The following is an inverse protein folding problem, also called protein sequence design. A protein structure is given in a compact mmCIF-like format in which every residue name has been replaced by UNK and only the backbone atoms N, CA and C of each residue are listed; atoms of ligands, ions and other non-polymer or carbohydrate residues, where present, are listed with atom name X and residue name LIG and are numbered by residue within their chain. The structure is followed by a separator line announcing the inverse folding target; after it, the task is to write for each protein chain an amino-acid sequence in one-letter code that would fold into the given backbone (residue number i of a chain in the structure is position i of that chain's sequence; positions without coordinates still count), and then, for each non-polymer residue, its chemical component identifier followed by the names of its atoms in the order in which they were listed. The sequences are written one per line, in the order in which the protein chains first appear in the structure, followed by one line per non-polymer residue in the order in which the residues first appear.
data_IF_744971462195
#
_entry.id   IF_744971462195
#
_cell.length_a   1.000
_cell.length_b   1.000
_cell.length_c   1.000
_cell.angle_alpha   90.00
_cell.angle_beta   90.00
_cell.angle_gamma   90.00
#
_symmetry.space_group_name_H-M   'P 1'
#
loop_
_entity.id
_entity.type
_entity.pdbx_description
1 polymer ?
#
# COMPACT_ATOMS: atom_id res chain seq x y z
N UNK A 1 -23.60 -14.37 10.38
CA UNK A 1 -22.91 -13.10 9.61
C UNK A 1 -21.48 -13.44 8.49
N UNK A 2 -21.74 -13.12 7.15
CA UNK A 2 -20.85 -13.13 6.24
C UNK A 2 -19.46 -12.70 6.98
N UNK A 3 -18.10 -12.88 6.56
CA UNK A 3 -17.44 -11.93 6.62
C UNK A 3 -16.91 -11.25 5.50
N UNK A 4 -16.37 -10.01 6.26
CA UNK A 4 -16.36 -8.82 5.35
C UNK A 4 -15.26 -9.38 3.82
N UNK A 5 -15.54 -8.64 2.59
CA UNK A 5 -14.54 -8.97 1.63
C UNK A 5 -13.58 -7.94 1.99
N UNK A 6 -12.12 -8.56 1.10
CA UNK A 6 -11.34 -7.21 1.08
C UNK A 6 -11.40 -6.14 0.64
N UNK A 7 -12.27 -5.98 -0.44
CA UNK A 7 -13.10 -4.53 -0.85
C UNK A 7 -13.74 -4.06 0.24
N UNK A 8 -14.34 -4.71 1.24
CA UNK A 8 -15.60 -3.91 2.00
C UNK A 8 -13.84 -3.60 3.16
N UNK A 9 -13.36 -4.52 4.09
CA UNK A 9 -12.48 -3.90 4.63
C UNK A 9 -11.07 -2.64 4.27
N UNK A 10 -10.80 -2.25 2.93
CA UNK A 10 -10.31 -1.66 2.14
C UNK A 10 -10.81 -0.17 2.21
N UNK A 11 -12.38 -0.02 1.81
CA UNK A 11 -13.56 0.33 1.75
C UNK A 11 -13.34 1.23 3.31
N UNK A 12 -13.62 0.68 4.32
CA UNK A 12 -14.13 0.96 5.72
C UNK A 12 -12.65 1.76 6.59
N UNK A 13 -11.82 1.08 6.41
CA UNK A 13 -10.39 1.41 6.36
C UNK A 13 -9.98 2.90 5.71
N UNK A 14 -10.16 3.15 4.76
CA UNK A 14 -10.15 3.79 4.03
C UNK A 14 -11.02 5.15 4.09
N UNK A 15 -12.31 4.95 4.83
CA UNK A 15 -13.32 5.73 4.85
C UNK A 15 -13.32 6.70 5.96
N UNK A 16 -12.75 5.74 6.96
CA UNK A 16 -12.19 5.53 8.86
C UNK A 16 -10.89 6.80 8.83
N UNK A 17 -9.82 6.77 8.06
CA UNK A 17 -9.00 7.73 7.39
C UNK A 17 -8.98 8.58 6.81
N UNK A 18 -9.98 8.87 5.77
CA UNK A 18 -10.04 9.77 5.20
C UNK A 18 -10.93 11.11 6.06
N UNK A 19 -11.90 10.20 6.83
CA UNK A 19 -12.84 11.02 7.68
C UNK A 19 -11.95 11.63 8.75
N UNK A 20 -10.63 11.19 9.51
CA UNK A 20 -10.01 11.42 10.56
C UNK A 20 -9.15 12.45 10.20
N UNK A 21 -8.57 12.05 8.80
CA UNK A 21 -7.87 13.28 8.45
C UNK A 21 -8.64 14.67 8.41
N UNK A 22 -9.56 14.57 7.24
CA UNK A 22 -10.68 15.92 7.22
C UNK A 22 -10.92 16.21 8.65
N UNK A 23 -10.95 15.72 9.62
CA UNK A 23 -11.39 16.27 11.14
C UNK A 23 -9.77 16.72 11.76
N UNK A 24 -8.67 16.03 11.43
CA UNK A 24 -7.47 16.19 12.10
C UNK A 24 -6.16 16.58 11.53
N UNK A 25 -6.31 16.55 10.44
CA UNK A 25 -5.24 16.68 9.22
C UNK A 25 -4.53 17.94 9.31
N UNK A 26 -5.15 19.62 9.80
CA UNK A 26 -4.72 20.22 9.81
C UNK A 26 -3.19 20.41 11.22
N UNK A 27 -4.09 19.80 12.11
CA UNK A 27 -3.89 19.44 13.63
C UNK A 27 -2.04 18.75 13.50
N UNK A 28 -2.89 17.78 12.93
CA UNK A 28 -1.74 16.69 12.96
C UNK A 28 -0.23 17.17 11.95
N UNK A 29 -0.71 18.07 11.43
CA UNK A 29 0.30 18.80 10.23
C UNK A 29 1.54 19.66 11.02
N UNK A 30 0.44 20.60 11.80
CA UNK A 30 1.60 21.38 12.74
C UNK A 30 2.02 21.13 14.32
N UNK A 31 1.48 19.68 14.28
CA UNK A 31 2.34 19.11 15.30
C UNK A 31 3.88 18.65 14.49
N UNK A 32 3.29 18.02 14.03
CA UNK A 32 4.46 17.18 13.02
C UNK A 32 5.46 18.33 12.39
N UNK A 33 5.07 19.17 12.02
CA UNK A 33 6.02 20.13 11.23
C UNK A 33 6.71 20.35 12.64
N UNK A 34 6.31 20.93 14.01
CA UNK A 34 6.93 21.48 15.28
C UNK A 34 7.56 20.17 16.21
N UNK A 35 7.95 18.92 16.00
CA UNK A 35 8.24 17.97 16.03
C UNK A 35 9.71 17.87 15.97
N UNK A 36 10.25 17.75 16.79
CA UNK A 36 11.84 16.74 17.02
C UNK A 36 11.95 15.87 15.94
N UNK A 37 13.24 14.93 15.94
CA UNK A 37 13.31 13.64 15.61
C UNK A 37 13.12 13.02 16.02
N UNK A 38 12.84 12.66 17.44
CA UNK A 38 12.51 12.09 18.79
C UNK A 38 11.46 12.03 19.08
N UNK A 39 10.52 13.19 18.55
CA UNK A 39 9.08 13.32 19.06
C UNK A 39 8.48 12.25 17.70
N UNK A 40 8.97 12.92 16.50
CA UNK A 40 8.57 12.31 15.50
C UNK A 40 8.70 10.51 15.36
N UNK A 41 9.73 10.34 15.91
CA UNK A 41 10.34 8.26 16.27
C UNK A 41 9.07 8.36 17.18
N UNK A 42 8.87 8.58 18.48
CA UNK A 42 7.98 8.70 19.53
C UNK A 42 6.58 8.01 18.85
N UNK A 43 6.26 9.10 18.21
CA UNK A 43 5.18 8.77 17.66
C UNK A 43 4.90 7.34 16.66
N UNK A 44 6.11 7.46 15.18
CA UNK A 44 5.79 6.33 14.66
C UNK A 44 5.76 5.06 15.05
N UNK A 45 6.72 5.19 16.53
CA UNK A 45 6.80 4.08 17.15
C UNK A 45 5.38 3.59 17.97
N UNK A 46 4.39 4.04 18.34
CA UNK A 46 3.48 4.32 19.08
C UNK A 46 2.55 3.50 18.47
N UNK A 47 2.61 4.21 16.87
CA UNK A 47 1.32 3.20 16.03
C UNK A 47 1.94 1.81 15.46
N UNK A 48 2.77 1.33 15.88
CA UNK A 48 3.53 0.24 15.47
C UNK A 48 3.26 -0.99 16.48
N UNK A 49 3.07 -2.32 16.15
CA UNK A 49 2.92 -3.31 16.80
C UNK A 49 4.18 -3.46 17.35
N UNK A 50 4.08 -3.54 18.88
CA UNK A 50 5.65 -3.59 19.81
C UNK A 50 6.55 -2.55 19.22
N UNK A 51 5.86 -1.30 18.96
CA UNK A 51 7.00 0.01 18.03
C UNK A 51 8.27 -0.61 16.94
N UNK A 52 7.86 -1.92 16.46
CA UNK A 52 8.82 -2.30 15.27
C UNK A 52 8.37 -1.61 14.05
N UNK A 53 9.12 -1.08 13.49
CA UNK A 53 9.40 0.30 12.23
C UNK A 53 10.93 -0.01 11.44
N UNK A 54 10.68 -0.74 10.27
CA UNK A 54 11.87 -0.28 9.47
C UNK A 54 12.62 0.86 9.57
N UNK A 55 13.73 0.58 9.48
CA UNK A 55 14.88 1.67 10.19
C UNK A 55 15.09 2.44 8.72
N UNK A 56 15.07 1.79 7.65
CA UNK A 56 15.42 2.23 6.56
C UNK A 56 14.39 1.99 5.49
N UNK A 57 14.27 1.82 4.11
CA UNK A 57 13.78 1.04 3.12
C UNK A 57 14.37 -0.11 2.26
N UNK A 58 15.81 -0.51 3.07
CA UNK A 58 16.23 -1.71 2.89
C UNK A 58 16.24 -2.44 3.92
N UNK A 59 15.84 -2.03 5.44
CA UNK A 59 15.67 -3.05 6.56
C UNK A 59 15.06 -4.46 6.00
N UNK A 60 15.73 -5.66 6.44
CA UNK A 60 15.09 -6.84 6.29
C UNK A 60 15.16 -7.05 7.86
N UNK A 61 15.15 -6.72 8.23
CA UNK A 61 14.99 -6.75 10.09
C UNK A 61 13.35 -7.84 10.18
N UNK A 62 12.16 -6.71 9.50
CA UNK A 62 11.08 -7.44 9.44
C UNK A 62 10.77 -8.07 8.43
N UNK A 63 11.57 -9.04 8.10
CA UNK A 63 11.26 -9.89 6.95
C UNK A 63 10.72 -9.13 5.52
N UNK A 64 9.58 -9.49 4.81
CA UNK A 64 8.73 -9.04 3.48
C UNK A 64 8.38 -7.61 3.69
N UNK A 65 8.09 -7.36 5.29
CA UNK A 65 7.25 -5.78 5.38
C UNK A 65 8.23 -4.24 4.28
N UNK A 66 9.23 -4.36 4.59
CA UNK A 66 10.22 -3.74 3.28
C UNK A 66 9.96 -3.87 1.82
N UNK A 67 9.42 -5.10 1.41
CA UNK A 67 8.98 -5.08 0.20
C UNK A 67 7.70 -4.93 -0.07
N UNK A 68 6.88 -4.31 0.74
CA UNK A 68 5.59 -3.78 0.86
C UNK A 68 5.13 -2.86 1.25
N UNK A 69 5.76 -1.87 2.01
CA UNK A 69 6.07 -0.95 2.83
C UNK A 69 7.20 0.42 3.07
N UNK A 70 7.68 -0.05 2.03
CA UNK A 70 9.20 0.59 2.35
C UNK A 70 9.19 2.08 2.96
N UNK A 71 8.53 3.07 2.33
CA UNK A 71 8.08 4.55 2.05
C UNK A 71 7.40 4.26 4.09
N UNK A 72 7.46 3.24 4.77
CA UNK A 72 6.87 3.48 5.81
C UNK A 72 8.25 3.18 7.15
N UNK A 73 9.23 3.81 7.14
CA UNK A 73 10.95 3.31 7.36
C UNK A 73 10.93 5.04 8.29
N UNK A 74 11.75 4.88 9.66
CA UNK A 74 12.16 5.61 10.56
C UNK A 74 12.92 6.58 9.85
N UNK A 75 13.96 6.04 8.91
CA UNK A 75 14.44 7.49 8.54
C UNK A 75 13.88 8.17 7.64
N UNK A 76 12.84 8.35 5.95
CA UNK A 76 12.43 9.10 5.46
C UNK A 76 11.47 9.87 6.79
N UNK A 77 9.77 9.06 7.66
CA UNK A 77 9.39 9.32 8.25
C UNK A 77 9.58 10.54 9.08
N UNK A 78 10.63 10.41 10.02
CA UNK A 78 11.38 11.41 11.04
C UNK A 78 12.29 12.24 10.67
N UNK A 79 12.78 12.43 9.37
CA UNK A 79 14.00 13.12 9.03
C UNK A 79 13.53 14.79 8.96
N UNK A 80 14.45 15.69 10.10
CA UNK A 80 13.72 16.79 10.14
C UNK A 80 13.88 17.50 8.85
N UNK A 81 12.60 18.64 8.73
CA UNK A 81 12.16 19.66 7.52
C UNK A 81 12.18 18.38 6.10
N UNK A 82 11.92 17.23 6.63
CA UNK A 82 11.13 16.32 5.68
C UNK A 82 9.21 16.26 6.08
N UNK A 83 8.75 16.40 4.73
CA UNK A 83 6.88 16.21 4.89
C UNK A 83 6.88 14.57 4.16
N UNK A 84 7.85 14.02 4.26
CA UNK A 84 7.25 12.66 3.60
C UNK A 84 6.58 12.24 4.50
N UNK A 85 6.08 11.89 5.66
CA UNK A 85 4.72 11.43 6.73
C UNK A 85 3.73 12.28 6.25
N UNK A 86 3.46 13.54 6.12
CA UNK A 86 2.96 14.13 5.87
C UNK A 86 1.64 14.30 4.20
N UNK A 87 3.03 14.23 3.27
CA UNK A 87 2.70 13.29 1.75
C UNK A 87 1.70 12.08 1.52
N UNK A 88 2.78 11.15 2.44
CA UNK A 88 1.79 10.04 2.53
C UNK A 88 0.62 10.15 3.31
N UNK A 89 0.90 10.78 4.25
CA UNK A 89 -0.62 10.55 4.65
C UNK A 89 -1.86 11.69 4.13
N UNK A 90 -1.29 12.40 3.86
CA UNK A 90 -2.64 13.01 2.93
C UNK A 90 -2.63 12.36 1.36
N UNK A 91 -1.83 12.08 1.02
CA UNK A 91 -2.30 10.88 -0.38
C UNK A 91 -3.41 9.78 0.01
N UNK A 92 -2.60 9.15 1.22
CA UNK A 92 -3.38 8.01 1.39
C UNK A 92 -5.06 8.32 1.97
N UNK A 93 -5.07 9.55 2.21
CA UNK A 93 -6.59 9.79 3.26
C UNK A 93 -7.48 10.97 2.14
N UNK A 94 -6.76 11.52 1.02
CA UNK A 94 -7.57 12.13 0.08
C UNK A 94 -7.88 11.32 -1.55
N UNK A 95 -6.93 10.53 -1.78
CA UNK A 95 -6.71 9.51 -2.82
C UNK A 95 -8.04 8.06 -2.98
N UNK A 96 -8.64 8.24 -3.67
CA UNK A 96 -9.15 6.82 -3.46
C UNK A 96 -7.96 6.18 -3.60
N UNK A 97 -8.32 4.40 -3.43
CA UNK A 97 -7.72 3.42 -3.59
C UNK A 97 -7.13 3.46 -4.55
N UNK A 98 -7.82 3.73 -5.64
CA UNK A 98 -7.72 2.83 -7.80
C UNK A 98 -6.51 3.93 -7.51
N UNK A 99 -6.88 5.51 -7.31
CA UNK A 99 -6.00 6.24 -7.61
C UNK A 99 -4.52 5.92 -7.09
N UNK A 100 -5.05 6.12 -5.97
CA UNK A 100 -3.52 5.24 -5.24
C UNK A 100 -2.78 3.83 -5.65
N UNK A 101 -3.34 3.39 -6.04
CA UNK A 101 -2.90 1.87 -6.85
C UNK A 101 -2.30 2.60 -7.98
N UNK A 102 -2.13 3.54 -8.86
CA UNK A 102 -1.82 4.18 -10.07
C UNK A 102 -0.52 5.30 -9.82
N UNK A 103 -0.73 5.91 -8.80
CA UNK A 103 -0.28 7.09 -8.45
C UNK A 103 0.56 7.20 -7.19
N UNK A 104 1.66 7.91 -6.52
CA UNK A 104 2.04 7.46 -5.33
C UNK A 104 2.17 9.29 -4.98
N UNK A 105 2.37 9.92 -3.82
CA UNK A 105 2.68 10.98 -3.28
C UNK A 105 3.37 11.50 -4.42
N UNK A 106 3.46 13.26 -4.52
CA UNK A 106 3.49 13.72 -5.41
C UNK A 106 3.78 13.23 -7.01
N UNK A 107 3.04 12.99 -6.93
CA UNK A 107 3.09 12.10 -8.83
C UNK A 107 3.80 10.97 -9.04
N UNK A 108 4.61 10.77 -7.60
CA UNK A 108 5.42 9.42 -7.82
C UNK A 108 5.04 8.10 -7.93
N UNK A 109 5.44 6.65 -8.03
CA UNK A 109 4.82 5.56 -7.82
C UNK A 109 4.06 5.23 -7.04
N UNK A 110 3.22 4.60 -8.09
CA UNK A 110 2.16 3.99 -6.97
C UNK A 110 2.16 2.47 -6.66
N UNK A 111 0.75 2.29 -5.98
CA UNK A 111 1.05 0.94 -5.57
C UNK A 111 1.30 -0.64 -6.88
N UNK A 112 0.91 -0.31 -7.97
CA UNK A 112 1.13 -1.18 -9.05
C UNK A 112 2.45 -1.43 -9.38
N UNK A 113 3.12 -0.31 -9.68
CA UNK A 113 4.44 -0.18 -9.94
C UNK A 113 5.28 -0.47 -9.29
N UNK A 114 5.05 -0.28 -7.60
CA UNK A 114 6.04 -0.94 -6.79
C UNK A 114 5.67 -2.18 -6.49
N UNK A 115 4.21 -2.83 -6.43
CA UNK A 115 4.37 -4.25 -6.69
C UNK A 115 5.16 -5.01 -7.75
N UNK A 116 5.27 -4.74 -9.00
CA UNK A 116 5.87 -5.21 -10.02
C UNK A 116 7.17 -4.98 -10.00
N UNK A 117 7.65 -3.83 -9.40
CA UNK A 117 8.87 -3.95 -8.49
C UNK A 117 10.05 -4.89 -7.52
N UNK A 118 9.34 -4.77 -6.41
CA UNK A 118 8.88 -5.74 -5.47
C UNK A 118 8.99 -7.36 -6.18
N UNK A 119 8.06 -7.84 -6.77
CA UNK A 119 7.99 -9.03 -7.47
C UNK A 119 9.26 -8.84 -8.32
N UNK A 120 9.54 -8.26 -9.45
CA UNK A 120 10.82 -8.55 -10.30
C UNK A 120 12.00 -8.74 -9.31
N UNK A 121 12.15 -7.88 -8.97
CA UNK A 121 13.84 -7.29 -8.39
C UNK A 121 13.95 -7.72 -7.02
N UNK A 122 12.91 -8.02 -6.03
CA UNK A 122 13.35 -8.39 -4.40
C UNK A 122 12.61 -9.52 -4.53
N UNK A 123 12.32 -10.23 -5.63
CA UNK A 123 11.75 -12.10 -5.40
C UNK A 123 10.89 -11.50 -4.25
N UNK A 124 9.49 -10.73 -4.33
CA UNK A 124 8.03 -11.07 -3.55
C UNK A 124 7.77 -11.88 -4.16
N UNK A 125 7.63 -13.25 -3.49
CA UNK A 125 6.63 -14.42 -4.12
C UNK A 125 5.83 -14.75 -3.08
N UNK A 126 4.49 -15.27 -3.97
CA UNK A 126 3.68 -16.18 -2.51
C UNK A 126 4.06 -17.38 -2.00
N UNK A 127 3.69 -17.17 -1.10
CA UNK A 127 4.16 -18.62 -0.25
C UNK A 127 3.73 -19.78 -1.16
N UNK A 128 2.58 -20.02 -1.83
CA UNK A 128 1.62 -20.91 -2.19
C UNK A 128 1.50 -20.82 -3.61
N UNK A 129 1.73 -21.63 -5.00
CA UNK A 129 1.31 -21.37 -6.34
C UNK A 129 0.07 -21.48 -6.51
N UNK A 130 -0.45 -19.85 -7.04
CA UNK A 130 -1.94 -19.30 -7.26
C UNK A 130 -2.09 -19.88 -8.97
N UNK A 131 -2.32 -21.15 -9.52
CA UNK A 131 -1.88 -21.18 -10.70
C UNK A 131 -3.85 -20.90 -11.13
N UNK A 132 -3.74 -19.84 -12.35
CA UNK A 132 -4.97 -18.96 -12.77
C UNK A 132 -5.57 -18.51 -11.55
N UNK A 133 -4.61 -17.74 -10.72
CA UNK A 133 -5.26 -17.18 -9.39
C UNK A 133 -5.24 -15.65 -10.19
N UNK A 134 -6.03 -14.35 -9.74
CA UNK A 134 -5.67 -13.38 -10.44
C UNK A 134 -6.34 -12.06 -9.35
N UNK A 135 -5.79 -11.54 -9.04
CA UNK A 135 -5.64 -10.34 -8.51
C UNK A 135 -6.52 -8.80 -8.89
N UNK A 136 -7.69 -8.15 -8.52
CA UNK A 136 -8.95 -7.00 -9.10
C UNK A 136 -8.35 -5.76 -8.58
N UNK A 137 -7.84 -5.03 -9.21
CA UNK A 137 -7.87 -3.59 -8.67
C UNK A 137 -8.95 -2.46 -9.15
N UNK A 138 -9.96 -3.00 -9.83
CA UNK A 138 -10.65 -2.16 -10.63
C UNK A 138 -11.94 -1.76 -9.77
N UNK A 139 -11.36 -0.22 -9.19
CA UNK A 139 -12.46 0.54 -8.32
C UNK A 139 -12.55 -0.18 -6.89
N UNK A 140 -13.53 0.15 -6.18
CA UNK A 140 -13.76 0.02 -4.26
C UNK A 140 -14.30 -1.30 -4.87
N UNK A 141 -15.14 -1.58 -5.98
CA UNK A 141 -16.02 -2.49 -5.54
C UNK A 141 -15.20 -4.24 -5.35
N UNK A 142 -14.09 -4.16 -6.38
CA UNK A 142 -13.06 -4.92 -6.50
C UNK A 142 -11.81 -5.44 -6.01
N UNK A 143 -11.44 -4.24 -5.45
CA UNK A 143 -10.22 -3.72 -4.87
C UNK A 143 -9.22 -4.88 -4.50
N UNK A 144 -8.42 -5.60 -4.43
CA UNK A 144 -7.59 -6.34 -3.87
C UNK A 144 -8.38 -7.97 -4.01
N UNK A 145 -9.49 -8.04 -4.82
CA UNK A 145 -10.58 -8.98 -4.51
C UNK A 145 -9.63 -10.22 -5.43
N UNK A 146 -9.30 -11.38 -5.10
CA UNK A 146 -8.98 -12.58 -6.30
C UNK A 146 -9.55 -13.31 -6.51
N UNK A 147 -9.27 -13.94 -7.83
CA UNK A 147 -10.88 -14.94 -8.15
C UNK A 147 -9.16 -16.61 -9.25
N UNK A 148 -9.97 -17.17 -8.92
CA UNK A 148 -9.53 -18.49 -9.94
C UNK A 148 -10.61 -18.72 -11.22
N UNK A 149 -9.51 -18.12 -12.24
CA UNK A 149 -9.92 -18.43 -13.50
C UNK A 149 -9.84 -19.81 -13.52
N UNK A 150 -11.55 -20.96 -13.76
CA UNK A 150 -11.24 -22.04 -13.95
C UNK A 150 -11.66 -22.87 -14.93
N UNK A 151 -11.39 -21.42 -16.26
CA UNK A 151 -11.50 -22.21 -17.99
C UNK A 151 -10.22 -21.55 -18.15
N UNK A 152 -9.27 -21.73 -18.39
CA UNK A 152 -8.05 -21.24 -19.17
C UNK A 152 -8.35 -20.30 -19.72
N UNK A 153 -9.25 -20.85 -21.32
CA UNK A 153 -9.31 -19.99 -22.24
C UNK A 153 -9.83 -18.99 -22.42
N UNK A 154 -10.58 -18.72 -21.55
CA UNK A 154 -11.16 -17.51 -21.47
C UNK A 154 -9.74 -16.13 -20.70
N UNK A 155 -8.85 -16.88 -20.57
CA UNK A 155 -7.14 -15.78 -19.98
C UNK A 155 -7.17 -14.55 -21.07
N UNK A 156 -7.44 -15.08 -22.59
CA UNK A 156 -7.00 -13.87 -23.15
C UNK A 156 -7.95 -12.62 -23.10
N UNK A 157 -9.00 -12.88 -22.54
CA UNK A 157 -9.81 -11.66 -22.38
C UNK A 157 -9.84 -10.92 -21.30
N UNK A 158 -8.72 -10.85 -20.58
CA UNK A 158 -7.93 -10.38 -19.55
C UNK A 158 -7.10 -9.55 -20.03
N UNK A 159 -6.51 -9.77 -20.96
CA UNK A 159 -5.12 -9.36 -21.80
C UNK A 159 -5.33 -7.32 -21.75
N UNK A 160 -6.37 -6.99 -22.40
CA UNK A 160 -6.46 -5.73 -22.22
C UNK A 160 -6.67 -5.31 -20.92
N UNK A 161 -7.40 -5.52 -19.29
CA UNK A 161 -7.30 -5.32 -18.00
C UNK A 161 -5.85 -5.52 -17.59
N UNK A 162 -4.95 -7.03 -18.20
CA UNK A 162 -3.49 -6.45 -17.41
C UNK A 162 -3.02 -5.66 -18.08
N UNK A 163 -2.89 -5.15 -19.09
CA UNK A 163 -2.30 -4.43 -19.95
C UNK A 163 -2.55 -2.71 -19.43
N UNK A 164 -3.91 -2.66 -18.62
CA UNK A 164 -3.70 -1.04 -17.89
C UNK A 164 -3.58 -1.47 -16.60
N UNK A 165 -3.43 -2.32 -16.21
CA UNK A 165 -2.92 -2.85 -14.60
C UNK A 165 -4.29 -3.33 -13.67
N UNK A 166 -5.09 -3.28 -14.18
CA UNK A 166 -6.02 -3.40 -13.05
C UNK A 166 -6.79 -4.72 -12.74
N UNK A 167 -5.35 -6.05 -13.12
CA UNK A 167 -5.52 -7.00 -12.76
C UNK A 167 -4.24 -7.89 -12.96
N UNK A 168 -4.01 -8.50 -11.43
CA UNK A 168 -2.64 -8.59 -11.29
C UNK A 168 -2.77 -10.35 -11.64
N UNK A 169 -1.53 -10.81 -12.05
CA UNK A 169 -1.54 -12.78 -11.65
C UNK A 169 -0.90 -12.62 -10.44
N UNK A 170 -1.25 -13.76 -9.70
CA UNK A 170 -0.93 -13.98 -8.85
C UNK A 170 0.57 -15.01 -9.16
N UNK A 171 0.52 -15.53 -9.68
CA UNK A 171 1.81 -15.76 -10.06
C UNK A 171 2.46 -15.06 -11.62
N UNK A 172 3.37 -14.77 -10.70
CA UNK A 172 4.43 -13.70 -11.69
C UNK A 172 5.98 -14.36 -11.34
N UNK A 173 6.64 -14.87 -12.81
CA UNK A 173 7.69 -15.18 -12.24
C UNK A 173 7.94 -16.96 -12.76
N UNK A 174 9.00 -16.59 -14.10
CA UNK A 174 9.44 -18.35 -14.38
C UNK A 174 10.08 -18.96 -13.14
#
# INVERSE_FOLDING_TARGET
MQQPSNADVVKDLYGDLARKYKVHGPTVEEYWRSFSREQRTRCVKAGAVNGDVLKDPTDHALGNVYKLIPEWNLRDLTEPGSDHFLNLLRHRSLKDPYEQYHRGPEDGPGDLEFIEEMMRDKKLRMAESFENCWSFFAGMEQYGESYKVLDPSKLPAFESYIRIGVVIPKKQGN
#
